data_IF_391747356033
#
_entry.id   IF_391747356033
#
_cell.length_a   1.000
_cell.length_b   1.000
_cell.length_c   1.000
_cell.angle_alpha   90.00
_cell.angle_beta   90.00
_cell.angle_gamma   90.00
#
_symmetry.space_group_name_H-M   'P 1'
#
loop_
_entity.id
_entity.type
_entity.pdbx_description
1 polymer ?
#
# COMPACT_ATOMS: atom_id res chain seq x y z
N UNK A 1 17.54 -14.65 6.32
CA UNK A 1 16.48 -14.10 5.82
C UNK A 1 16.80 -13.14 5.11
N UNK A 2 16.40 -13.14 3.83
CA UNK A 2 16.01 -12.19 2.37
C UNK A 2 14.61 -11.42 2.77
N UNK A 3 14.74 -10.30 3.04
CA UNK A 3 13.20 -9.89 2.36
C UNK A 3 13.01 -9.55 1.12
N UNK A 4 12.30 -9.62 -0.26
CA UNK A 4 11.91 -8.80 -1.33
C UNK A 4 10.84 -8.30 -1.15
N UNK A 5 11.13 -7.12 -1.89
CA UNK A 5 10.12 -6.08 -1.98
C UNK A 5 9.79 -5.83 -3.23
N UNK A 6 8.59 -6.15 -3.94
CA UNK A 6 7.67 -5.88 -5.03
C UNK A 6 6.40 -4.94 -5.07
N UNK A 7 6.64 -4.37 -6.07
CA UNK A 7 5.24 -3.07 -6.15
C UNK A 7 4.18 -4.12 -6.92
N UNK A 8 3.26 -4.60 -5.98
CA UNK A 8 2.48 -5.16 -6.53
C UNK A 8 1.22 -4.21 -7.82
N UNK A 9 0.47 -2.84 -6.73
CA UNK A 9 0.14 -1.93 -7.52
C UNK A 9 -0.05 -0.87 -6.75
N UNK A 10 -0.40 0.35 -7.78
CA UNK A 10 -0.92 1.76 -7.43
C UNK A 10 -2.48 1.92 -7.18
N UNK A 11 -2.70 2.24 -5.97
CA UNK A 11 -4.42 2.80 -6.20
C UNK A 11 -4.13 4.33 -5.80
N UNK A 12 -5.36 5.25 -6.24
CA UNK A 12 -5.26 6.61 -6.01
C UNK A 12 -4.10 7.23 -5.74
N UNK A 13 -2.74 7.04 -6.10
CA UNK A 13 -1.91 7.09 -5.70
C UNK A 13 -0.64 6.18 -5.00
N UNK A 14 -1.36 5.74 -4.21
CA UNK A 14 -1.32 4.89 -3.13
C UNK A 14 -0.11 4.03 -3.72
N UNK A 15 0.97 3.19 -2.77
CA UNK A 15 1.66 2.14 -3.51
C UNK A 15 1.43 1.02 -2.57
N UNK A 16 1.23 0.03 -3.20
CA UNK A 16 0.52 -1.51 -2.19
C UNK A 16 2.06 -2.66 -3.09
N UNK A 17 2.94 -2.85 -2.38
CA UNK A 17 3.98 -3.54 -1.92
C UNK A 17 4.09 -4.57 -1.35
N UNK A 18 4.01 -6.30 -2.26
CA UNK A 18 4.31 -7.40 -1.50
C UNK A 18 5.73 -7.50 -0.81
N UNK A 19 5.93 -7.79 0.40
CA UNK A 19 7.07 -8.12 1.22
C UNK A 19 6.57 -9.41 1.37
N UNK A 20 7.89 -10.07 0.63
CA UNK A 20 7.94 -11.55 0.73
C UNK A 20 9.21 -11.88 2.15
N UNK A 21 9.09 -12.61 2.89
CA UNK A 21 10.77 -12.93 3.58
C UNK A 21 10.77 -14.48 3.24
N UNK A 22 11.87 -14.67 2.68
CA UNK A 22 12.61 -15.79 2.35
C UNK A 22 14.05 -16.31 3.14
N UNK A 23 12.99 -17.94 3.80
CA UNK A 23 14.12 -18.35 4.43
C UNK A 23 15.72 -18.36 3.50
N UNK A 24 16.33 -19.71 4.51
CA UNK A 24 17.80 -19.67 3.78
C UNK A 24 17.83 -20.52 2.45
N UNK A 25 16.75 -21.15 2.22
CA UNK A 25 16.80 -22.17 1.00
C UNK A 25 16.00 -21.10 -0.26
N UNK A 26 15.63 -20.02 0.27
CA UNK A 26 14.86 -19.27 -0.82
C UNK A 26 13.15 -19.34 -1.12
N UNK A 27 12.79 -19.88 -0.30
CA UNK A 27 11.27 -20.32 -0.15
C UNK A 27 10.58 -19.33 0.82
N UNK A 28 9.73 -18.57 0.01
CA UNK A 28 8.97 -17.85 0.94
C UNK A 28 8.49 -18.40 2.56
N UNK A 29 8.82 -17.80 3.27
CA UNK A 29 8.29 -18.32 4.45
C UNK A 29 6.65 -17.26 5.20
N UNK A 30 6.63 -16.33 4.91
CA UNK A 30 5.83 -15.50 4.89
C UNK A 30 5.34 -14.08 3.72
N UNK A 31 4.54 -13.90 3.64
CA UNK A 31 4.06 -12.32 2.92
C UNK A 31 2.98 -11.56 3.20
N UNK A 32 2.99 -10.46 3.02
CA UNK A 32 2.52 -8.93 3.80
C UNK A 32 2.53 -7.98 2.53
N UNK A 33 1.29 -7.57 2.45
CA UNK A 33 1.38 -6.26 1.72
C UNK A 33 1.00 -4.74 2.57
N UNK A 34 2.36 -3.94 2.15
CA UNK A 34 2.74 -2.96 2.83
C UNK A 34 1.70 -1.88 1.87
N UNK A 35 0.70 -0.47 2.55
CA UNK A 35 0.28 0.08 2.22
C UNK A 35 0.98 1.49 2.20
N UNK A 36 2.21 2.16 1.14
CA UNK A 36 2.37 3.21 1.30
C UNK A 36 1.97 4.72 0.95
N UNK A 37 2.21 5.53 2.03
CA UNK A 37 1.84 6.91 1.63
C UNK A 37 1.96 7.56 0.06
N UNK A 38 1.33 8.36 -0.43
CA UNK A 38 1.72 8.79 -1.60
C UNK A 38 2.65 9.80 -1.51
N UNK A 39 2.63 10.90 -0.56
CA UNK A 39 3.47 12.23 -0.24
C UNK A 39 4.72 11.56 0.27
N UNK A 40 4.70 11.00 1.40
CA UNK A 40 5.64 10.47 2.71
C UNK A 40 6.57 9.68 2.29
N UNK A 41 6.31 8.54 1.38
CA UNK A 41 6.76 7.15 1.36
C UNK A 41 6.87 5.99 2.50
N UNK A 42 5.84 6.97 3.93
CA UNK A 42 5.99 5.94 4.88
C UNK A 42 4.80 4.97 4.31
N UNK A 43 5.35 3.87 5.21
CA UNK A 43 4.09 2.45 5.51
C UNK A 43 2.81 3.00 6.52
N UNK A 44 1.77 3.04 5.49
CA UNK A 44 0.77 3.59 6.95
C UNK A 44 -0.15 2.35 7.16
N UNK A 45 0.01 1.02 6.61
CA UNK A 45 -0.28 0.14 7.17
C UNK A 45 0.11 -1.44 6.56
N UNK A 46 0.31 -2.78 7.35
CA UNK A 46 0.60 -4.01 6.45
C UNK A 46 -0.28 -4.87 6.66
N UNK A 47 -0.64 -5.87 5.56
CA UNK A 47 -1.73 -6.62 5.60
C UNK A 47 -1.48 -8.14 4.92
N UNK A 48 -2.28 -9.05 5.64
CA UNK A 48 -1.97 -10.61 4.80
C UNK A 48 -2.41 -11.00 3.57
N UNK A 49 -3.35 -9.63 3.39
CA UNK A 49 -4.17 -10.11 1.41
C UNK A 49 -3.82 -9.14 1.15
N UNK A 50 -3.85 -8.60 -0.16
CA UNK A 50 -4.22 -8.02 -1.16
C UNK A 50 -5.48 -6.86 -0.88
N UNK A 51 -6.51 -7.40 -1.11
CA UNK A 51 -7.79 -7.52 -0.90
C UNK A 51 -7.88 -6.52 -0.01
N UNK A 52 -7.26 -6.51 1.70
CA UNK A 52 -7.28 -5.98 2.83
C UNK A 52 -7.11 -4.44 2.51
N UNK A 53 -5.26 -4.37 2.03
CA UNK A 53 -5.15 -3.02 1.66
C UNK A 53 -5.57 -2.35 0.46
N UNK A 54 -6.13 -2.51 -0.59
CA UNK A 54 -7.11 -2.33 -0.97
C UNK A 54 -8.38 -1.54 -0.28
N UNK A 55 -8.81 -2.14 0.34
CA UNK A 55 -10.25 -1.88 1.47
C UNK A 55 -9.49 -0.77 1.96
N UNK A 56 -8.31 -0.77 2.40
CA UNK A 56 -7.85 0.32 3.56
C UNK A 56 -7.48 1.56 2.53
N UNK A 57 -6.76 1.76 1.48
CA UNK A 57 -6.69 2.90 1.00
C UNK A 57 -8.19 2.99 0.64
N UNK A 58 -9.11 2.21 0.01
CA UNK A 58 -10.46 3.37 -0.33
C UNK A 58 -10.80 3.92 0.85
N UNK A 59 -10.88 3.33 1.93
CA UNK A 59 -11.77 3.86 3.57
C UNK A 59 -10.49 5.15 4.00
N UNK A 60 -9.17 5.25 3.61
CA UNK A 60 -8.43 6.40 4.06
C UNK A 60 -8.89 7.56 3.02
N UNK A 61 -9.29 7.37 1.60
CA UNK A 61 -9.56 8.17 0.64
C UNK A 61 -10.94 8.86 0.81
N UNK A 62 -12.18 8.27 1.37
CA UNK A 62 -13.29 8.07 1.80
C UNK A 62 -13.35 9.10 2.99
N UNK A 63 -12.35 8.57 3.98
CA UNK A 63 -12.43 9.61 5.13
C UNK A 63 -11.83 10.40 5.02
N UNK A 64 -10.93 11.07 3.81
CA UNK A 64 -10.27 12.04 3.53
C UNK A 64 -9.23 11.90 4.38
N UNK A 65 -8.15 11.23 4.65
CA UNK A 65 -7.27 11.04 6.18
C UNK A 65 -5.82 11.81 5.76
N UNK A 66 -5.95 11.31 4.11
CA UNK A 66 -4.84 11.79 3.41
C UNK A 66 -5.22 11.72 2.52
N UNK A 67 -5.72 12.69 1.93
CA UNK A 67 -5.89 13.30 0.75
C UNK A 67 -4.88 13.64 -0.38
N UNK A 68 -4.98 12.68 -1.35
CA UNK A 68 -4.45 12.91 -2.71
C UNK A 68 -4.39 14.17 -3.31
N UNK A 69 -3.35 15.11 -3.56
CA UNK A 69 -3.68 16.05 -3.89
C UNK A 69 -4.01 16.00 -5.58
N UNK A 70 -3.95 14.59 -6.03
CA UNK A 70 -4.56 14.13 -7.68
C UNK A 70 -6.20 14.06 -7.39
N UNK A 71 -6.70 14.25 -6.28
CA UNK A 71 -7.98 14.47 -5.78
C UNK A 71 -8.35 15.77 -5.11
N UNK A 72 -7.94 17.10 -6.01
CA UNK A 72 -8.63 18.43 -6.18
C UNK A 72 -9.50 18.30 -7.56
N UNK A 73 -10.37 17.72 -7.22
CA UNK A 73 -12.09 17.73 -7.95
C UNK A 73 -12.25 19.31 -7.20
N UNK A 74 -12.12 19.80 -8.64
CA UNK A 74 -12.44 21.39 -8.54
C UNK A 74 -13.54 21.82 -8.19
N UNK A 75 -14.12 22.23 -7.03
CA UNK A 75 -14.96 23.08 -6.52
C UNK A 75 -14.47 24.87 -6.54
N UNK A 76 -14.37 25.37 -7.70
CA UNK A 76 -14.57 26.48 -8.30
C UNK A 76 -16.03 26.46 -9.22
N UNK A 77 -16.88 27.25 -8.40
CA UNK A 77 -17.96 27.35 -8.74
C UNK A 77 -18.98 27.78 -7.85
#
# INVERSE_FOLDING_TARGET
MRSLRTLEMTVLGYRIERIEEHDQLGIVDAARFEVMCPWSGAVLRNFARVRQAKRYVLACELAGRHRSPSLRINHAG
#
